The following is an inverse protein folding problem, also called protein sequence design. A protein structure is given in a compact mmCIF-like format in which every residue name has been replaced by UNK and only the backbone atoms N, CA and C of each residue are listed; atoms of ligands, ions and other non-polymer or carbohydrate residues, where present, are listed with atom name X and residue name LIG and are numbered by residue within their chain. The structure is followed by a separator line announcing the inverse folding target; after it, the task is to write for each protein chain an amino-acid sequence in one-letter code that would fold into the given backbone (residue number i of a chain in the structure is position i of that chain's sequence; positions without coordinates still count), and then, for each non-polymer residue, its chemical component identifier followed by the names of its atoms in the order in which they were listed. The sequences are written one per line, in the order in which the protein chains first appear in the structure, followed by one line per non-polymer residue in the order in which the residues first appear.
data_IF_856398812632
#
_entry.id   IF_856398812632
#
_cell.length_a   1.000
_cell.length_b   1.000
_cell.length_c   1.000
_cell.angle_alpha   90.00
_cell.angle_beta   90.00
_cell.angle_gamma   90.00
#
_symmetry.space_group_name_H-M   'P 1'
#
loop_
_entity.id
_entity.type
_entity.pdbx_description
1 polymer ?
#
# COMPACT_ATOMS: atom_id res chain seq x y z
N UNK A 1 0.56 15.07 -17.19
CA UNK A 1 -0.50 14.74 -16.53
C UNK A 1 -0.18 13.32 -15.48
N UNK A 2 -0.91 12.93 -14.57
CA UNK A 2 -0.50 11.73 -14.03
C UNK A 2 -1.50 10.93 -14.28
N UNK A 3 -0.90 9.59 -14.33
CA UNK A 3 -1.85 8.20 -14.36
C UNK A 3 -2.84 7.96 -13.70
N UNK A 4 -2.69 8.69 -12.42
CA UNK A 4 -3.50 7.85 -10.86
C UNK A 4 -4.03 8.88 -10.53
N UNK A 5 -5.34 8.55 -9.66
CA UNK A 5 -6.42 9.22 -9.21
C UNK A 5 -6.01 8.93 -7.54
N UNK A 6 -5.91 9.63 -6.40
CA UNK A 6 -6.20 9.15 -5.37
C UNK A 6 -7.33 9.12 -4.70
N UNK A 7 -7.23 7.54 -3.87
CA UNK A 7 -8.58 7.34 -3.58
C UNK A 7 -9.15 7.53 -2.39
N UNK A 8 -7.63 7.13 -1.55
CA UNK A 8 -7.35 7.20 0.26
C UNK A 8 -6.42 7.43 0.44
N UNK A 9 -5.96 8.07 1.93
CA UNK A 9 -4.97 8.27 2.45
C UNK A 9 -5.14 7.87 3.86
N UNK A 10 -4.07 6.92 4.49
CA UNK A 10 -4.62 6.56 5.98
C UNK A 10 -3.28 6.16 6.61
N UNK A 11 -2.90 6.15 7.95
CA UNK A 11 -1.86 5.54 8.80
C UNK A 11 -2.26 3.85 9.22
N UNK A 12 -0.87 3.57 8.94
CA UNK A 12 -0.52 2.06 9.02
C UNK A 12 0.67 2.23 10.18
N UNK A 13 0.74 1.26 10.73
CA UNK A 13 2.12 0.82 11.23
C UNK A 13 3.41 0.72 10.51
N UNK A 14 4.54 2.05 10.86
CA UNK A 14 5.87 1.46 9.87
C UNK A 14 6.03 0.05 9.04
N UNK A 15 6.48 -0.91 10.05
CA UNK A 15 6.46 -2.01 9.94
C UNK A 15 5.56 -3.19 10.47
N UNK A 16 4.21 -2.42 10.12
CA UNK A 16 3.42 -3.58 9.19
C UNK A 16 2.48 -3.85 11.15
N UNK A 17 3.30 -4.09 12.20
CA UNK A 17 2.87 -4.17 13.70
C UNK A 17 2.78 -3.50 14.61
N UNK A 18 1.08 -3.13 14.76
CA UNK A 18 0.66 -2.00 15.78
C UNK A 18 1.75 -2.53 17.07
N UNK A 19 2.12 -1.52 17.74
CA UNK A 19 2.42 -2.10 19.37
C UNK A 19 2.93 -0.51 20.24
N UNK A 20 3.01 -0.65 20.99
CA UNK A 20 3.54 1.05 21.87
C UNK A 20 4.55 1.39 21.37
N UNK A 21 4.70 2.79 21.00
CA UNK A 21 5.91 3.43 20.83
C UNK A 21 6.27 2.60 19.25
N UNK A 22 5.67 2.30 18.25
CA UNK A 22 5.90 2.09 16.75
C UNK A 22 5.76 3.27 16.35
N UNK A 23 6.37 3.85 15.34
CA UNK A 23 6.26 4.72 14.49
C UNK A 23 4.92 4.68 13.37
N UNK A 24 4.62 5.96 12.47
CA UNK A 24 3.21 5.37 12.04
C UNK A 24 3.61 6.36 10.35
N UNK A 25 3.62 5.66 9.30
CA UNK A 25 3.24 6.35 7.64
C UNK A 25 2.03 6.29 7.16
N UNK A 26 1.76 7.42 6.46
CA UNK A 26 0.85 7.45 5.72
C UNK A 26 0.64 6.71 4.44
N UNK A 27 0.09 5.49 4.28
CA UNK A 27 -0.24 5.08 3.12
C UNK A 27 -1.19 5.67 2.42
N UNK A 28 -0.88 5.94 1.00
CA UNK A 28 -1.87 5.97 -0.20
C UNK A 28 -2.36 5.51 -1.37
N UNK A 29 -3.62 5.23 -1.55
CA UNK A 29 -4.41 4.73 -2.46
C UNK A 29 -4.21 5.16 -4.16
N UNK A 30 -4.06 4.81 -4.65
CA UNK A 30 -3.89 5.44 -6.05
C UNK A 30 -4.47 4.38 -7.12
N UNK A 31 -5.50 4.58 -7.43
CA UNK A 31 -6.36 3.90 -8.85
C UNK A 31 -6.44 4.61 -10.28
N UNK A 32 -6.02 3.52 -10.54
CA UNK A 32 -5.88 3.75 -12.49
C UNK A 32 -6.88 3.66 -13.58
N UNK A 33 -7.11 4.56 -13.69
CA UNK A 33 -8.79 4.55 -14.58
C UNK A 33 -8.89 3.27 -15.59
N UNK A 34 -9.66 2.96 -16.09
CA UNK A 34 -10.29 1.84 -17.12
C UNK A 34 -9.35 1.92 -18.53
N UNK A 35 -9.66 3.52 -18.59
CA UNK A 35 -9.03 4.04 -19.66
C UNK A 35 -7.36 4.30 -20.18
N UNK A 36 -6.82 3.94 -19.26
CA UNK A 36 -5.35 4.12 -19.20
C UNK A 36 -4.89 2.94 -19.91
N UNK A 37 -4.12 2.95 -20.87
CA UNK A 37 -3.20 1.92 -21.62
C UNK A 37 -4.70 0.90 -22.64
N UNK A 38 -5.68 1.53 -22.23
CA UNK A 38 -7.48 0.82 -23.06
C UNK A 38 -6.90 0.09 -24.83
N UNK A 39 -7.42 -1.34 -25.31
CA UNK A 39 -7.15 -1.31 -26.21
C UNK A 39 -8.24 -1.31 -27.35
N UNK A 40 -9.25 -0.49 -26.34
CA UNK A 40 -10.67 0.23 -26.88
C UNK A 40 -10.81 1.26 -27.67
N UNK A 41 -11.03 1.51 -29.03
CA UNK A 41 -10.65 2.67 -29.98
C UNK A 41 -11.34 4.15 -29.53
N UNK A 42 -10.75 5.32 -29.66
CA UNK A 42 -11.05 6.38 -29.08
C UNK A 42 -10.78 7.03 -27.81
N UNK A 43 -9.63 5.96 -27.13
CA UNK A 43 -8.99 6.01 -25.93
C UNK A 43 -7.49 6.53 -26.00
N UNK A 44 -6.81 6.06 -27.13
CA UNK A 44 -5.70 6.87 -27.50
C UNK A 44 -4.43 5.63 -27.13
N UNK A 45 -4.72 4.57 -27.21
CA UNK A 45 -3.75 3.23 -27.10
C UNK A 45 -3.73 2.48 -27.54
N UNK A 46 -4.60 2.37 -29.13
CA UNK A 46 -4.34 1.44 -30.23
C UNK A 46 -3.06 0.96 -30.62
N UNK A 47 -2.54 1.75 -30.39
CA UNK A 47 -0.95 1.02 -31.01
C UNK A 47 -0.49 0.64 -29.59
N UNK A 48 -1.29 0.31 -28.32
CA UNK A 48 -0.52 -0.51 -27.57
C UNK A 48 -0.53 -0.25 -26.06
N UNK A 49 -0.40 -0.64 -25.24
CA UNK A 49 -0.02 0.20 -23.75
C UNK A 49 1.09 0.51 -23.35
N UNK A 50 1.42 1.68 -22.79
CA UNK A 50 2.92 1.91 -22.73
C UNK A 50 3.21 1.42 -20.89
N UNK A 51 1.98 1.39 -20.45
CA UNK A 51 2.11 0.85 -18.43
C UNK A 51 1.90 -0.50 -18.69
N UNK A 52 2.27 -1.33 -19.79
CA UNK A 52 1.98 -2.80 -19.68
C UNK A 52 3.53 -3.58 -18.55
N UNK A 53 4.49 -2.98 -18.67
CA UNK A 53 5.75 -3.41 -17.88
C UNK A 53 5.76 -3.48 -16.37
N UNK A 54 4.86 -2.49 -16.17
CA UNK A 54 4.48 -2.55 -14.31
C UNK A 54 2.88 -2.19 -14.10
N UNK A 55 2.07 -2.16 -14.80
CA UNK A 55 0.46 -2.21 -14.41
C UNK A 55 -0.05 -3.62 -14.76
N UNK A 56 -1.10 -4.23 -14.02
CA UNK A 56 -1.91 -4.94 -14.07
C UNK A 56 -2.49 -4.81 -15.76
N UNK A 57 -3.01 -5.68 -16.80
CA UNK A 57 -3.62 -5.93 -17.92
C UNK A 57 -4.64 -4.78 -18.27
N UNK A 58 -4.50 -4.21 -18.94
CA UNK A 58 -5.71 -2.70 -19.34
C UNK A 58 -7.10 -3.83 -19.28
N UNK A 59 -8.25 -2.66 -19.29
CA UNK A 59 -9.29 -2.90 -19.31
C UNK A 59 -10.21 -3.21 -20.56
N UNK A 60 -10.67 -3.57 -21.38
CA UNK A 60 -11.32 -3.42 -22.37
C UNK A 60 -12.93 -2.95 -22.32
N UNK A 61 -12.61 -1.74 -22.70
CA UNK A 61 -13.92 -1.25 -22.56
C UNK A 61 -15.31 -1.40 -23.50
N UNK A 62 -16.44 -2.01 -23.05
CA UNK A 62 -17.40 -2.30 -24.20
C UNK A 62 -18.62 -1.53 -23.70
N UNK A 63 -18.56 -1.30 -22.40
CA UNK A 63 -20.08 -0.20 -21.80
C UNK A 63 -19.27 0.72 -21.07
N UNK A 64 -20.40 1.36 -20.44
CA UNK A 64 -19.99 2.82 -19.60
C UNK A 64 -20.04 2.24 -17.55
N UNK A 65 -20.11 1.00 -17.68
CA UNK A 65 -20.01 0.14 -16.60
C UNK A 65 -18.58 0.11 -16.29
N UNK A 66 -18.01 -0.27 -17.75
CA UNK A 66 -16.77 -0.69 -17.81
C UNK A 66 -15.94 0.73 -17.64
N UNK A 67 -16.05 1.52 -18.15
CA UNK A 67 -15.41 3.02 -17.60
C UNK A 67 -15.19 3.60 -16.42
N UNK A 68 -15.97 3.05 -15.37
CA UNK A 68 -16.19 3.21 -14.09
C UNK A 68 -15.15 2.51 -13.33
N UNK A 69 -15.02 1.30 -13.60
CA UNK A 69 -14.08 0.40 -13.32
C UNK A 69 -12.76 0.91 -13.74
N UNK A 70 -11.66 0.67 -12.23
CA UNK A 70 -10.22 0.60 -12.09
C UNK A 70 -9.63 -0.08 -13.18
N UNK A 71 -8.63 0.09 -13.67
CA UNK A 71 -7.45 -1.09 -14.29
C UNK A 71 -6.85 -1.34 -12.97
N UNK A 72 -6.37 -0.43 -11.74
CA UNK A 72 -5.62 -0.81 -10.97
C UNK A 72 -5.47 -0.03 -9.69
N UNK A 73 -5.41 -0.60 -8.68
CA UNK A 73 -4.94 0.26 -7.63
C UNK A 73 -3.58 0.07 -6.50
N UNK A 74 -2.62 0.94 -6.71
CA UNK A 74 -1.60 1.03 -6.61
C UNK A 74 -1.40 1.65 -5.19
N UNK A 75 -0.80 1.14 -4.27
CA UNK A 75 -0.40 1.37 -2.57
C UNK A 75 0.48 1.79 -2.40
N UNK A 76 1.30 3.33 -2.02
CA UNK A 76 2.40 3.23 -1.74
C UNK A 76 2.55 4.60 -0.64
N UNK A 77 3.77 4.28 0.39
CA UNK A 77 4.27 5.25 1.26
C UNK A 77 4.02 6.63 1.28
N UNK A 78 3.49 7.57 1.49
CA UNK A 78 3.77 9.11 1.27
C UNK A 78 5.26 9.05 1.28
N UNK A 79 5.65 10.00 0.23
CA UNK A 79 6.50 10.43 -0.38
C UNK A 79 7.55 9.62 -0.72
N UNK A 80 7.07 7.76 -1.30
CA UNK A 80 7.43 7.53 -2.75
C UNK A 80 7.34 7.74 -3.56
N UNK A 81 9.05 8.09 -4.58
CA UNK A 81 9.16 8.59 -5.91
C UNK A 81 8.47 8.22 -6.88
N UNK A 82 7.73 8.96 -8.06
CA UNK A 82 7.85 8.55 -9.32
C UNK A 82 9.24 8.27 -10.10
N UNK A 83 9.07 7.46 -11.49
CA UNK A 83 10.24 7.72 -12.36
C UNK A 83 11.16 6.93 -12.54
N UNK A 84 10.69 5.84 -12.94
CA UNK A 84 11.97 4.32 -12.71
C UNK A 84 12.46 4.89 -14.62
N UNK A 85 13.73 4.51 -14.56
CA UNK A 85 13.84 4.51 -16.45
C UNK A 85 13.09 3.71 -17.43
N UNK A 86 12.27 3.14 -17.19
CA UNK A 86 11.40 2.17 -17.76
C UNK A 86 10.21 3.62 -18.02
N UNK A 87 9.68 4.23 -16.97
CA UNK A 87 8.43 5.32 -16.89
C UNK A 87 8.63 6.13 -16.28
N UNK A 88 7.99 7.49 -16.82
CA UNK A 88 8.31 8.67 -15.64
C UNK A 88 6.93 8.76 -14.70
N UNK A 89 6.22 7.36 -15.22
CA UNK A 89 4.76 7.81 -14.19
C UNK A 89 4.73 6.60 -13.21
N UNK A 90 5.47 5.57 -13.23
CA UNK A 90 5.88 4.42 -12.73
C UNK A 90 6.27 4.77 -10.92
N UNK A 91 6.33 3.99 -9.93
CA UNK A 91 6.57 4.48 -8.63
C UNK A 91 7.81 3.25 -8.77
N UNK A 92 9.17 4.22 -7.90
CA UNK A 92 9.99 3.30 -7.75
C UNK A 92 10.04 2.24 -6.65
N UNK A 93 8.86 2.18 -5.60
CA UNK A 93 8.77 1.00 -4.91
C UNK A 93 7.16 0.80 -4.34
N UNK A 94 6.21 0.67 -4.94
CA UNK A 94 5.22 0.36 -4.87
C UNK A 94 5.10 -0.62 -2.93
N UNK A 95 4.32 -0.53 -2.82
CA UNK A 95 4.02 -1.44 -1.26
C UNK A 95 3.21 -2.73 -1.97
N UNK A 96 2.40 -2.69 -2.87
CA UNK A 96 1.15 -2.92 -3.27
C UNK A 96 0.33 -2.45 -4.48
N UNK A 97 0.73 -3.83 -5.71
CA UNK A 97 -0.44 -3.50 -6.99
C UNK A 97 -1.68 -4.11 -6.75
N UNK A 98 -2.65 -3.88 -6.96
CA UNK A 98 -3.81 -4.76 -7.25
C UNK A 98 -4.54 -4.55 -8.53
N UNK A 99 -5.09 -5.40 -9.43
CA UNK A 99 -6.36 -5.36 -10.35
C UNK A 99 -7.09 -4.45 -9.94
N UNK A 100 -7.86 -3.50 -10.41
CA UNK A 100 -9.45 -2.74 -10.14
C UNK A 100 -10.37 -3.47 -9.39
N UNK A 101 -10.39 -4.90 -10.07
CA UNK A 101 -11.29 -6.10 -9.64
C UNK A 101 -10.80 -6.59 -8.23
N UNK A 102 -9.74 -6.93 -7.97
CA UNK A 102 -9.11 -7.83 -6.90
C UNK A 102 -9.41 -6.30 -5.43
N UNK A 103 -9.27 -4.93 -6.00
CA UNK A 103 -9.72 -4.07 -5.06
C UNK A 103 -11.33 -3.90 -4.85
N UNK A 104 -11.98 -3.99 -5.62
CA UNK A 104 -13.12 -4.20 -5.76
C UNK A 104 -13.80 -4.84 -4.75
N UNK A 105 -13.52 -6.24 -4.70
CA UNK A 105 -14.00 -7.68 -3.60
C UNK A 105 -13.12 -7.85 -2.78
N UNK A 106 -11.80 -7.25 -2.42
CA UNK A 106 -11.22 -7.87 -1.09
C UNK A 106 -11.71 -6.61 0.06
N UNK A 107 -12.10 -7.42 1.04
CA UNK A 107 -12.26 -6.98 2.38
C UNK A 107 -11.33 -5.91 2.70
N UNK A 108 -11.75 -5.01 3.60
CA UNK A 108 -10.94 -3.75 4.48
C UNK A 108 -10.23 -4.81 5.04
N UNK A 109 -10.29 -5.90 5.94
CA UNK A 109 -9.37 -6.34 7.29
C UNK A 109 -8.24 -6.96 5.75
N UNK A 110 -8.60 -7.54 5.12
CA UNK A 110 -7.61 -8.38 4.35
C UNK A 110 -6.73 -7.79 3.56
N UNK A 111 -7.13 -6.49 3.04
CA UNK A 111 -6.45 -5.47 2.51
C UNK A 111 -5.51 -4.61 3.48
N UNK A 112 -5.64 -4.50 4.76
CA UNK A 112 -4.95 -4.07 5.89
C UNK A 112 -3.64 -5.11 6.09
N UNK A 113 -4.24 -6.75 6.09
CA UNK A 113 -3.12 -7.28 6.72
C UNK A 113 -2.30 -7.58 5.18
N UNK A 114 -2.75 -7.16 4.25
CA UNK A 114 -1.41 -7.09 2.87
C UNK A 114 -0.83 -6.01 2.98
N UNK A 115 -1.14 -4.77 2.97
CA UNK A 115 -0.23 -3.70 3.56
C UNK A 115 0.54 -4.07 4.74
N UNK A 116 -0.06 -4.14 5.71
CA UNK A 116 1.07 -4.55 6.69
C UNK A 116 1.86 -5.36 6.49
N UNK A 117 1.66 -6.55 5.64
CA UNK A 117 2.72 -7.46 5.72
C UNK A 117 3.79 -6.99 4.62
N UNK A 118 3.37 -5.96 3.44
CA UNK A 118 4.05 -5.00 2.08
C UNK A 118 4.71 -4.41 3.10
N UNK A 119 4.66 -3.29 4.29
CA UNK A 119 5.44 -2.46 5.40
C UNK A 119 6.13 -3.51 6.12
N UNK A 120 5.93 -4.66 6.98
CA UNK A 120 7.08 -5.52 7.80
C UNK A 120 7.78 -6.05 6.45
N UNK A 121 7.96 -6.44 5.45
CA UNK A 121 8.79 -6.80 4.47
C UNK A 121 9.06 -8.34 4.81
N UNK A 122 10.12 -8.46 4.93
CA UNK A 122 11.00 -9.55 5.41
C UNK A 122 11.15 -9.84 7.19
N UNK A 123 10.37 -8.77 7.75
CA UNK A 123 10.75 -9.01 9.21
C UNK A 123 9.71 -9.81 10.33
N UNK A 124 10.18 -10.52 11.14
CA UNK A 124 9.45 -11.29 11.70
C UNK A 124 8.23 -10.53 12.49
N UNK A 125 6.76 -11.43 12.39
CA UNK A 125 5.95 -10.66 12.61
C UNK A 125 5.61 -10.51 14.30
N UNK A 126 5.43 -9.11 15.04
CA UNK A 126 5.16 -9.22 16.49
C UNK A 126 3.94 -10.08 17.04
N UNK A 127 4.03 -10.90 18.13
CA UNK A 127 3.17 -11.78 18.24
C UNK A 127 2.62 -11.73 19.69
N UNK A 128 3.42 -10.93 20.74
CA UNK A 128 2.73 -10.36 22.11
C UNK A 128 3.32 -9.15 22.05
N UNK A 129 3.06 -8.54 23.46
CA UNK A 129 3.85 -6.92 23.90
C UNK A 129 3.25 -7.37 25.43
N UNK A 130 4.42 -7.38 26.26
CA UNK A 130 4.07 -8.00 27.99
C UNK A 130 4.91 -6.78 28.44
N UNK A 131 3.90 -6.08 29.60
CA UNK A 131 4.27 -4.84 30.24
C UNK A 131 4.89 -5.01 31.60
N UNK A 132 5.85 -4.98 31.72
CA UNK A 132 7.11 -4.88 33.08
C UNK A 132 6.02 -4.01 33.93
N UNK A 133 6.09 -4.45 35.38
CA UNK A 133 6.01 -3.70 36.56
C UNK A 133 6.87 -2.54 36.92
N UNK A 134 7.77 -1.95 36.12
CA UNK A 134 9.12 -1.03 36.12
C UNK A 134 8.46 0.04 34.91
N UNK A 135 7.43 -0.24 34.24
CA UNK A 135 7.21 0.23 33.09
C UNK A 135 7.94 -0.18 31.78
N UNK A 136 8.57 -1.04 31.64
CA UNK A 136 9.06 -1.73 30.42
C UNK A 136 8.40 -2.47 29.93
N UNK A 137 8.30 -2.65 28.74
CA UNK A 137 7.57 -3.22 27.45
C UNK A 137 8.29 -4.08 26.75
N UNK A 138 8.05 -5.30 26.90
CA UNK A 138 8.76 -6.76 25.89
C UNK A 138 7.69 -6.39 24.63
N UNK A 139 8.59 -6.42 23.43
CA UNK A 139 7.88 -6.91 22.50
C UNK A 139 8.40 -8.55 21.96
N UNK A 140 7.54 -9.27 21.68
CA UNK A 140 8.04 -10.99 21.32
C UNK A 140 7.72 -10.95 19.81
N UNK A 141 8.62 -11.35 19.20
CA UNK A 141 8.76 -11.81 17.85
C UNK A 141 8.07 -13.27 17.55
N UNK A 142 7.52 -13.69 16.02
CA UNK A 142 7.51 -14.99 15.83
C UNK A 142 8.43 -16.30 15.74
N UNK A 143 9.95 -15.44 15.56
CA UNK A 143 11.23 -15.77 15.57
C UNK A 143 11.91 -16.26 17.12
N UNK A 144 11.04 -16.08 17.92
CA UNK A 144 11.65 -15.93 19.19
C UNK A 144 12.32 -14.30 19.69
N UNK A 145 12.21 -13.87 18.82
CA UNK A 145 13.09 -12.58 19.08
C UNK A 145 12.79 -11.76 20.17
N UNK A 146 13.10 -11.00 21.63
CA UNK A 146 12.55 -10.08 21.85
C UNK A 146 13.28 -8.98 22.30
N UNK A 147 12.26 -7.98 22.27
CA UNK A 147 13.13 -6.49 22.15
C UNK A 147 12.61 -5.40 23.31
N UNK A 148 13.67 -5.03 24.21
CA UNK A 148 12.96 -4.19 25.34
C UNK A 148 12.57 -2.55 24.68
N UNK A 149 11.88 -1.73 25.03
CA UNK A 149 11.56 -0.83 25.25
C UNK A 149 11.07 0.32 26.44
N UNK A 150 11.67 1.10 26.76
CA UNK A 150 10.84 2.02 27.26
C UNK A 150 9.32 2.31 27.29
N UNK A 151 8.62 2.53 28.46
CA UNK A 151 7.07 3.14 28.18
C UNK A 151 7.00 4.11 28.20
N UNK A 152 6.05 4.93 26.77
CA UNK A 152 6.05 6.25 26.72
C UNK A 152 5.17 6.86 28.28
N UNK A 153 4.96 6.16 29.48
CA UNK A 153 4.74 7.23 30.63
C UNK A 153 5.43 8.16 31.36
N UNK A 154 6.93 8.07 30.65
CA UNK A 154 7.64 9.13 31.64
C UNK A 154 7.37 10.40 30.60
N UNK A 155 6.95 10.56 29.29
CA UNK A 155 6.56 11.79 28.53
C UNK A 155 6.32 12.78 29.20
N UNK A 156 6.43 13.79 30.35
CA UNK A 156 6.26 14.80 31.47
C UNK A 156 5.21 15.51 30.00
N UNK A 157 4.45 16.07 29.43
CA UNK A 157 3.65 17.14 29.43
C UNK A 157 4.68 18.52 29.54
N UNK A 158 5.00 19.04 28.77
CA UNK A 158 5.98 20.43 29.20
C UNK A 158 4.89 21.86 28.46
#
# INVERSE_FOLDING_TARGET
MSIYATLWRLKFPRYGDDHTGCDWVDVIAQGVPAHIGTPTPGFGYEDGDPYAAFLPPPVVILSEEDEQTLRAVVFIVAGTPKGTERSHQEYVSPLLVLTGQEYATVSFGELHERICDALRGGKPRLVAEVWGPDGTVQLMSEDGGVKEIPSPRNGKRT
#
